data_IF_561339607254
#
_entry.id   IF_561339607254
#
_cell.length_a   1.000
_cell.length_b   1.000
_cell.length_c   1.000
_cell.angle_alpha   90.00
_cell.angle_beta   90.00
_cell.angle_gamma   90.00
#
_symmetry.space_group_name_H-M   'P 1'
#
loop_
_entity.id
_entity.type
_entity.pdbx_description
1 polymer ?
#
# COMPACT_ATOMS: atom_id res chain seq x y z
N UNK A 1 52.70 -24.83 -12.92
CA UNK A 1 53.25 -24.69 -14.66
C UNK A 1 53.85 -23.48 -14.59
N UNK A 2 55.24 -23.26 -14.40
CA UNK A 2 55.97 -22.36 -15.23
C UNK A 2 55.98 -22.34 -16.46
N UNK A 3 55.63 -21.51 -17.48
CA UNK A 3 56.16 -21.64 -18.94
C UNK A 3 57.47 -20.95 -19.02
N UNK A 4 58.04 -22.22 -19.89
CA UNK A 4 59.52 -21.90 -19.98
C UNK A 4 59.80 -21.16 -21.13
N UNK A 5 60.56 -20.48 -21.72
CA UNK A 5 60.84 -19.35 -22.10
C UNK A 5 61.21 -19.88 -23.40
N UNK A 6 61.27 -19.62 -24.60
CA UNK A 6 62.07 -20.56 -25.43
C UNK A 6 63.60 -19.90 -26.01
N UNK A 7 63.59 -18.67 -25.80
CA UNK A 7 64.68 -17.88 -25.64
C UNK A 7 65.10 -17.43 -25.02
N UNK A 8 66.44 -17.44 -24.64
CA UNK A 8 67.39 -16.30 -23.58
C UNK A 8 67.50 -14.73 -24.00
N UNK A 9 67.07 -13.71 -22.59
CA UNK A 9 66.59 -12.85 -23.48
C UNK A 9 68.33 -11.92 -23.24
N UNK A 10 68.21 -10.43 -23.68
CA UNK A 10 69.50 -9.58 -23.33
C UNK A 10 69.58 -9.18 -22.26
N UNK A 11 70.66 -9.27 -21.58
CA UNK A 11 70.48 -9.19 -20.16
C UNK A 11 71.72 -7.53 -20.46
N UNK A 12 70.32 -6.80 -20.17
CA UNK A 12 70.86 -5.13 -20.38
C UNK A 12 70.20 -4.24 -19.25
N UNK A 13 70.54 -3.49 -18.73
CA UNK A 13 70.16 -2.58 -17.83
C UNK A 13 68.54 -1.74 -18.35
N UNK A 14 68.84 -1.74 -19.48
CA UNK A 14 67.65 -0.72 -20.22
C UNK A 14 66.61 -1.56 -20.28
N UNK A 15 66.68 -3.34 -20.52
CA UNK A 15 65.21 -3.99 -20.66
C UNK A 15 64.86 -4.08 -18.87
N UNK A 16 65.45 -4.23 -18.12
CA UNK A 16 65.07 -4.36 -16.70
C UNK A 16 64.29 -3.51 -16.41
N UNK A 17 64.91 -2.03 -16.75
CA UNK A 17 64.21 -0.89 -16.43
C UNK A 17 63.39 -0.80 -16.87
N UNK A 18 62.70 -1.21 -18.31
CA UNK A 18 61.34 -0.82 -19.22
C UNK A 18 60.60 -2.20 -18.50
N UNK A 19 61.16 -3.04 -18.05
CA UNK A 19 59.76 -4.55 -18.08
C UNK A 19 59.54 -4.16 -16.61
N UNK A 20 60.54 -3.32 -15.42
CA UNK A 20 60.33 -2.56 -14.20
C UNK A 20 58.56 -1.39 -14.42
N UNK A 21 59.13 -0.96 -15.35
CA UNK A 21 58.39 0.51 -15.80
C UNK A 21 56.75 -0.05 -15.82
N UNK A 22 56.37 -1.12 -17.28
CA UNK A 22 55.61 -1.85 -17.86
C UNK A 22 54.79 -2.55 -16.74
N UNK A 23 55.77 -3.35 -15.73
CA UNK A 23 55.33 -4.23 -14.63
C UNK A 23 54.33 -2.90 -13.77
N UNK A 24 55.19 -1.48 -13.32
CA UNK A 24 54.37 -0.79 -12.14
C UNK A 24 53.37 0.03 -12.89
N UNK A 25 53.11 0.22 -14.41
CA UNK A 25 51.91 0.76 -14.74
C UNK A 25 50.82 -0.24 -14.86
N UNK A 26 51.11 -1.98 -14.94
CA UNK A 26 50.02 -3.15 -14.44
C UNK A 26 49.61 -2.96 -13.01
N UNK A 27 50.73 -3.23 -12.32
CA UNK A 27 50.09 -2.63 -10.98
C UNK A 27 49.12 -1.60 -10.93
N UNK A 28 49.40 -0.20 -11.40
CA UNK A 28 48.82 0.84 -11.18
C UNK A 28 47.45 0.33 -11.62
N UNK A 29 47.39 -0.10 -12.99
CA UNK A 29 45.87 -0.27 -13.66
C UNK A 29 45.23 -0.95 -12.60
N UNK A 30 45.53 -2.64 -12.29
CA UNK A 30 45.07 -3.20 -11.50
C UNK A 30 44.65 -2.89 -10.19
N UNK A 31 45.51 -2.07 -9.19
CA UNK A 31 44.95 -1.01 -8.18
C UNK A 31 43.54 -0.38 -8.50
N UNK A 32 43.45 0.35 -9.42
CA UNK A 32 42.44 0.96 -10.08
C UNK A 32 41.18 0.23 -10.38
N UNK A 33 41.49 -1.09 -11.06
CA UNK A 33 40.32 -1.89 -11.29
C UNK A 33 39.75 -2.50 -9.93
N UNK A 34 40.40 -2.97 -9.02
CA UNK A 34 40.03 -3.39 -7.65
C UNK A 34 39.37 -2.21 -7.16
N UNK A 35 40.01 -1.15 -6.89
CA UNK A 35 39.40 0.13 -6.24
C UNK A 35 37.37 0.34 -7.36
N UNK A 36 37.67 0.15 -8.13
CA UNK A 36 35.79 0.23 -8.94
C UNK A 36 35.14 -0.95 -8.27
N UNK A 37 35.84 -1.93 -8.81
CA UNK A 37 34.94 -3.20 -8.37
C UNK A 37 34.43 -3.30 -6.86
N UNK A 38 35.16 -2.55 -6.02
CA UNK A 38 34.83 -2.28 -4.83
C UNK A 38 33.37 -1.51 -4.50
N UNK A 39 33.66 -0.63 -5.10
CA UNK A 39 32.51 0.62 -5.80
C UNK A 39 31.43 0.54 -5.82
N UNK A 40 31.78 -0.46 -6.93
CA UNK A 40 30.39 -1.20 -8.04
C UNK A 40 29.19 -2.17 -7.23
N UNK A 41 30.33 -2.85 -6.57
CA UNK A 41 29.79 -3.73 -4.96
C UNK A 41 29.02 -3.11 -4.36
N UNK A 42 29.32 -2.04 -3.59
CA UNK A 42 28.70 -1.34 -2.56
C UNK A 42 27.84 -0.57 -3.20
N UNK A 43 27.98 0.16 -4.33
CA UNK A 43 26.61 0.83 -5.18
C UNK A 43 25.43 -0.33 -5.19
N UNK A 44 26.03 -1.44 -5.89
CA UNK A 44 24.68 -2.61 -6.18
C UNK A 44 24.22 -3.39 -4.83
N UNK A 45 24.79 -3.07 -3.89
CA UNK A 45 24.44 -3.70 -2.61
C UNK A 45 23.55 -2.42 -2.02
N UNK A 46 23.70 -1.48 -1.83
CA UNK A 46 22.94 0.04 -1.38
C UNK A 46 21.54 0.00 -2.77
N UNK A 47 21.48 -0.02 -4.15
CA UNK A 47 20.62 -0.18 -5.30
C UNK A 47 19.62 -1.65 -4.36
N UNK A 48 19.92 -2.86 -4.26
CA UNK A 48 19.22 -3.67 -3.80
C UNK A 48 18.47 -3.60 -3.06
N UNK A 49 19.26 -3.07 -1.65
CA UNK A 49 18.47 -2.79 -0.87
C UNK A 49 17.41 -1.86 -0.85
N UNK A 50 17.59 -1.13 -1.51
CA UNK A 50 16.57 -0.08 -1.48
C UNK A 50 15.84 -0.45 -2.11
N UNK A 51 15.86 -1.18 -3.70
CA UNK A 51 14.84 -1.90 -4.12
C UNK A 51 13.77 -2.71 -3.33
N UNK A 52 14.43 -3.52 -2.83
CA UNK A 52 13.70 -4.35 -2.08
C UNK A 52 12.49 -3.63 -1.28
N UNK A 53 13.19 -2.43 -0.44
CA UNK A 53 12.45 -1.64 0.63
C UNK A 53 11.09 -0.87 -0.14
N UNK A 54 11.63 -0.59 -1.23
CA UNK A 54 10.61 -0.19 -2.61
C UNK A 54 9.13 -0.84 -2.61
N UNK A 55 10.12 -1.98 -3.29
CA UNK A 55 8.92 -3.13 -3.46
C UNK A 55 7.98 -3.54 -2.17
N UNK A 56 8.16 -3.88 -1.24
CA UNK A 56 7.92 -3.78 0.33
C UNK A 56 6.46 -3.06 0.85
N UNK A 57 7.68 -1.39 0.79
CA UNK A 57 6.62 -0.36 0.75
C UNK A 57 5.17 -0.01 -0.29
N UNK A 58 4.70 -0.49 -1.78
CA UNK A 58 4.11 -0.16 -2.39
C UNK A 58 2.85 -1.68 -1.93
N UNK A 59 3.44 -2.83 -1.58
CA UNK A 59 1.91 -3.58 -1.04
C UNK A 59 1.40 -2.94 -0.07
N UNK A 60 2.40 -2.54 0.97
CA UNK A 60 1.51 -2.28 2.19
C UNK A 60 0.90 -1.00 1.87
N UNK A 61 1.56 -0.08 1.35
CA UNK A 61 0.46 1.46 0.85
C UNK A 61 -1.02 1.07 -0.01
N UNK A 62 -0.67 -0.23 -0.40
CA UNK A 62 -1.89 -0.67 -1.62
C UNK A 62 -3.03 -0.95 -0.35
N UNK A 63 -2.71 -2.06 0.40
CA UNK A 63 -3.56 -2.83 1.52
C UNK A 63 -3.68 -1.77 2.18
N UNK A 64 -3.13 -0.64 2.87
CA UNK A 64 -3.31 0.39 3.83
C UNK A 64 -4.82 1.63 3.17
N UNK A 65 -4.21 1.74 2.00
CA UNK A 65 -5.02 2.74 0.83
C UNK A 65 -6.77 1.92 0.85
N UNK A 66 -6.49 0.71 0.26
CA UNK A 66 -7.84 0.11 0.63
C UNK A 66 -8.92 0.37 1.77
N UNK A 67 -7.78 -0.31 2.86
CA UNK A 67 -8.48 -0.34 3.96
C UNK A 67 -9.12 1.38 4.45
N UNK A 68 -8.30 2.18 3.73
CA UNK A 68 -9.22 3.59 4.53
C UNK A 68 -10.27 3.92 3.51
N UNK A 69 -10.04 3.52 2.62
CA UNK A 69 -11.31 3.30 1.56
C UNK A 69 -12.65 3.07 2.16
N UNK A 70 -12.25 1.46 2.10
CA UNK A 70 -13.63 0.78 3.04
C UNK A 70 -14.09 1.89 4.54
N UNK A 71 -12.94 2.26 5.72
CA UNK A 71 -13.56 2.38 6.87
C UNK A 71 -14.17 3.90 6.32
N UNK A 72 -13.90 4.93 5.00
CA UNK A 72 -14.29 5.69 5.28
C UNK A 72 -15.93 5.40 4.53
N UNK A 73 -16.10 4.86 3.62
CA UNK A 73 -17.55 4.25 3.49
C UNK A 73 -18.49 3.97 5.06
N UNK A 74 -17.85 3.08 5.82
CA UNK A 74 -18.42 2.84 6.74
C UNK A 74 -18.76 3.86 7.77
N UNK A 75 -17.48 4.93 7.48
CA UNK A 75 -17.91 6.00 8.56
C UNK A 75 -19.10 6.92 8.06
N UNK A 76 -19.39 7.07 6.66
CA UNK A 76 -20.04 7.59 5.78
C UNK A 76 -21.28 6.92 6.21
N UNK A 77 -21.71 5.62 5.94
CA UNK A 77 -23.06 5.12 6.53
C UNK A 77 -23.26 4.97 7.79
N UNK A 78 -22.48 4.80 8.34
CA UNK A 78 -23.15 5.03 10.03
C UNK A 78 -23.08 6.62 10.57
N UNK A 79 -22.80 7.54 10.16
CA UNK A 79 -23.03 9.08 10.02
C UNK A 79 -24.85 9.24 8.95
N UNK A 80 -25.11 8.24 8.04
CA UNK A 80 -26.24 8.44 7.63
C UNK A 80 -27.27 7.81 8.68
N UNK A 81 -26.77 6.71 9.07
CA UNK A 81 -27.49 5.88 10.09
C UNK A 81 -27.90 6.57 11.31
N UNK A 82 -26.65 7.66 11.97
CA UNK A 82 -27.14 8.28 13.09
C UNK A 82 -28.23 9.57 12.60
N UNK A 83 -27.89 10.27 11.62
CA UNK A 83 -28.78 11.00 11.15
C UNK A 83 -30.22 10.80 11.34
N UNK A 84 -30.86 9.46 10.55
CA UNK A 84 -31.77 8.83 10.29
C UNK A 84 -32.49 8.52 11.65
N UNK A 85 -31.56 8.06 12.68
CA UNK A 85 -32.19 7.76 13.89
C UNK A 85 -32.38 8.87 15.25
N UNK A 86 -31.99 10.20 14.64
CA UNK A 86 -31.88 11.07 15.27
C UNK A 86 -32.85 11.89 14.35
N UNK A 87 -33.48 12.01 13.53
CA UNK A 87 -34.70 12.44 12.98
C UNK A 87 -35.90 11.69 13.59
N UNK A 88 -35.70 10.23 13.63
CA UNK A 88 -37.18 8.94 13.96
C UNK A 88 -37.04 9.55 15.50
N UNK A 89 -36.04 9.85 16.20
CA UNK A 89 -36.17 10.06 17.68
C UNK A 89 -37.24 11.01 17.77
N UNK A 90 -36.95 12.55 16.92
CA UNK A 90 -37.32 13.31 17.01
C UNK A 90 -38.99 13.20 16.66
N UNK A 91 -39.77 12.63 15.61
CA UNK A 91 -40.63 12.24 14.86
C UNK A 91 -41.22 10.97 16.40
N UNK A 92 -40.69 10.22 16.84
CA UNK A 92 -41.37 9.61 17.98
C UNK A 92 -41.75 10.28 19.26
N UNK A 93 -41.07 11.10 19.32
CA UNK A 93 -41.00 12.28 20.35
C UNK A 93 -41.93 13.03 20.51
N UNK A 94 -43.10 13.49 19.03
CA UNK A 94 -44.28 14.47 19.15
C UNK A 94 -45.23 12.58 18.71
N UNK A 95 -45.87 13.24 20.10
CA UNK A 95 -47.47 12.82 20.16
C UNK A 95 -48.25 13.28 18.91
N UNK A 96 -48.40 13.70 17.74
CA UNK A 96 -49.11 14.01 16.68
C UNK A 96 -48.75 12.80 15.56
N UNK A 97 -47.45 12.42 15.64
CA UNK A 97 -46.61 11.44 14.35
C UNK A 97 -47.08 9.90 15.38
N UNK A 98 -47.03 9.83 16.59
CA UNK A 98 -47.28 8.91 17.47
C UNK A 98 -48.71 8.59 16.99
N UNK A 99 -49.78 9.79 17.38
CA UNK A 99 -51.34 9.47 16.91
C UNK A 99 -51.43 9.15 15.19
N UNK A 100 -50.81 8.87 14.10
CA UNK A 100 -50.81 8.83 12.89
C UNK A 100 -50.21 7.44 12.80
N UNK A 101 -49.08 6.98 13.41
CA UNK A 101 -49.02 5.52 13.26
C UNK A 101 -49.97 4.74 14.22
N UNK A 102 -50.68 5.14 15.25
CA UNK A 102 -51.39 4.33 16.05
C UNK A 102 -53.12 3.76 14.81
N UNK A 103 -53.30 5.03 14.63
CA UNK A 103 -54.45 5.08 13.51
C UNK A 103 -54.07 4.40 12.12
N UNK A 104 -52.98 4.98 11.32
CA UNK A 104 -52.21 4.25 10.59
C UNK A 104 -52.01 2.07 10.23
N UNK A 105 -50.94 2.30 11.24
CA UNK A 105 -50.69 0.96 11.54
C UNK A 105 -51.83 -0.02 12.18
N UNK A 106 -52.21 0.73 13.42
CA UNK A 106 -52.84 0.06 14.68
C UNK A 106 -54.58 0.03 14.38
N UNK A 107 -55.13 0.80 13.43
CA UNK A 107 -56.32 1.03 13.29
C UNK A 107 -56.96 1.84 14.44
N UNK A 108 -56.03 2.70 15.48
CA UNK A 108 -56.72 3.22 16.63
C UNK A 108 -57.79 4.32 15.71
N UNK A 109 -59.11 4.55 15.95
CA UNK A 109 -60.22 5.49 15.91
C UNK A 109 -60.28 6.12 17.11
N UNK A 110 -61.38 7.56 17.54
CA UNK A 110 -61.37 8.11 17.76
C UNK A 110 -63.26 7.88 18.16
N UNK A 111 -63.95 8.22 19.06
CA UNK A 111 -65.45 7.62 19.83
C UNK A 111 -66.36 8.70 18.74
N UNK A 112 -66.65 8.10 17.33
CA UNK A 112 -67.66 8.20 16.45
C UNK A 112 -67.15 7.84 14.92
N UNK A 113 -65.84 7.84 15.36
CA UNK A 113 -65.03 7.51 13.86
C UNK A 113 -64.91 5.79 13.19
N UNK A 114 -65.39 5.74 12.16
CA UNK A 114 -65.74 3.88 11.55
C UNK A 114 -64.68 4.01 10.67
N UNK A 115 -63.69 2.82 10.70
CA UNK A 115 -62.87 2.28 9.67
C UNK A 115 -63.01 1.32 8.49
N UNK A 116 -62.58 1.72 7.44
CA UNK A 116 -62.89 0.79 6.30
C UNK A 116 -61.28 -0.26 6.58
N UNK A 117 -62.12 -1.10 6.08
CA UNK A 117 -60.49 -2.17 5.49
C UNK A 117 -60.85 -2.50 4.65
N UNK A 118 -59.63 -2.11 3.11
CA UNK A 118 -60.10 -2.41 2.07
C UNK A 118 -59.55 -3.89 1.95
N UNK A 119 -59.78 -4.99 0.72
CA UNK A 119 -59.29 -6.40 0.86
C UNK A 119 -57.91 -6.40 0.35
N UNK A 120 -57.43 -5.36 0.17
CA UNK A 120 -55.33 -5.20 -0.19
C UNK A 120 -55.05 -4.95 1.59
N UNK A 121 -55.16 -4.68 2.54
CA UNK A 121 -54.71 -4.55 3.74
C UNK A 121 -54.79 -5.50 4.48
N UNK A 122 -55.29 -6.77 4.09
CA UNK A 122 -54.88 -8.06 4.28
C UNK A 122 -53.11 -8.36 4.64
N UNK A 123 -52.43 -7.46 5.07
CA UNK A 123 -50.90 -7.78 5.73
C UNK A 123 -51.29 -8.63 6.73
N UNK A 124 -51.20 -9.90 6.63
CA UNK A 124 -50.81 -11.30 7.32
C UNK A 124 -49.80 -11.22 8.10
N UNK A 125 -49.84 -11.15 9.46
CA UNK A 125 -48.77 -11.05 10.37
C UNK A 125 -47.64 -12.57 10.52
#
# INVERSE_FOLDING_TARGET
MQKKKTVTRINSTYHDQYDAYILRQKRKKQRLIRRLVLFTIVIAMITFGMAIYHFQQRSLYTEKKEEYQNLQEELASMKKDEENYKEEIQLLNDDAYILEIARTKYFLSRKGELIFKTPEDDTSY
#
